data_IF_246338188212
#
_entry.id   IF_246338188212
#
_cell.length_a   1.000
_cell.length_b   1.000
_cell.length_c   1.000
_cell.angle_alpha   90.00
_cell.angle_beta   90.00
_cell.angle_gamma   90.00
#
_symmetry.space_group_name_H-M   'P 1'
#
loop_
_entity.id
_entity.type
_entity.pdbx_description
1 polymer ?
#
# COMPACT_ATOMS: atom_id res chain seq x y z
N UNK A 1 25.58 -3.16 -10.65
CA UNK A 1 25.24 -2.98 -9.15
C UNK A 1 23.99 -3.65 -9.06
N UNK A 2 24.38 -4.42 -7.94
CA UNK A 2 23.11 -4.82 -7.38
C UNK A 2 21.89 -3.78 -6.69
N UNK A 3 20.75 -3.81 -6.83
CA UNK A 3 19.86 -2.76 -5.72
C UNK A 3 19.50 -3.62 -4.51
N UNK A 4 19.66 -2.35 -3.57
CA UNK A 4 19.04 -2.52 -2.78
C UNK A 4 17.64 -3.11 -2.74
N UNK A 5 17.36 -4.70 -1.71
CA UNK A 5 16.15 -5.16 -1.88
C UNK A 5 15.59 -4.96 0.01
N UNK A 6 14.44 -4.26 -0.15
CA UNK A 6 13.79 -4.01 1.47
C UNK A 6 12.50 -4.58 1.55
N UNK A 7 12.22 -5.33 2.54
CA UNK A 7 11.04 -6.35 2.32
C UNK A 7 10.01 -5.12 3.46
N UNK A 8 9.10 -5.26 3.12
CA UNK A 8 7.91 -4.32 3.38
C UNK A 8 6.15 -4.49 3.51
N UNK A 9 5.67 -4.33 3.83
CA UNK A 9 4.18 -4.46 3.88
C UNK A 9 3.46 -3.39 3.25
N UNK A 10 2.16 -3.64 2.75
CA UNK A 10 1.34 -2.40 2.17
C UNK A 10 -0.42 -3.12 2.70
N UNK A 11 -1.24 -2.41 3.68
CA UNK A 11 -2.07 -2.74 3.76
C UNK A 11 -3.36 -2.23 3.38
N UNK A 12 -4.24 -2.61 2.46
CA UNK A 12 -5.35 -1.80 2.09
C UNK A 12 -6.62 -2.63 2.58
N UNK A 13 -7.27 -1.00 3.47
CA UNK A 13 -8.24 -1.59 4.52
C UNK A 13 -9.34 -0.32 3.61
N UNK A 14 -10.28 -1.53 2.96
CA UNK A 14 -11.10 -1.18 1.86
C UNK A 14 -12.51 -1.37 2.49
N UNK A 15 -13.66 -0.63 2.60
CA UNK A 15 -15.17 -0.52 3.04
C UNK A 15 -15.68 0.22 2.04
N UNK A 16 -17.01 -0.17 1.26
CA UNK A 16 -17.95 0.52 0.67
C UNK A 16 -17.38 1.27 -0.46
N UNK A 17 -16.16 1.23 -0.77
CA UNK A 17 -15.96 1.83 -1.91
C UNK A 17 -15.03 2.85 -1.24
N UNK A 18 -14.02 2.80 -0.23
CA UNK A 18 -13.61 3.75 0.22
C UNK A 18 -12.12 3.14 0.77
N UNK A 19 -10.98 3.58 1.06
CA UNK A 19 -10.17 3.26 1.22
C UNK A 19 -9.61 4.36 2.17
N UNK A 20 -8.90 3.50 3.55
CA UNK A 20 -7.71 4.31 4.26
C UNK A 20 -6.25 4.77 3.57
N UNK A 21 -6.15 6.18 3.37
CA UNK A 21 -5.11 6.43 2.75
C UNK A 21 -4.16 7.54 3.87
N UNK A 22 -2.81 7.47 3.84
CA UNK A 22 -2.10 8.24 4.72
C UNK A 22 -1.40 9.63 3.49
N UNK A 23 -1.14 11.05 4.16
CA UNK A 23 -0.54 11.90 2.99
C UNK A 23 0.42 12.14 3.74
N UNK A 24 1.79 12.42 3.13
CA UNK A 24 3.13 13.04 3.71
C UNK A 24 2.80 14.88 4.13
N UNK A 25 3.11 14.96 5.30
CA UNK A 25 2.99 16.62 5.55
C UNK A 25 4.57 17.21 5.10
N UNK A 26 5.88 16.45 5.57
CA UNK A 26 6.89 16.46 5.12
C UNK A 26 7.71 15.36 5.31
N UNK A 27 8.68 15.09 3.75
CA UNK A 27 9.54 13.66 4.12
C UNK A 27 10.10 13.57 2.72
N UNK A 28 11.37 14.43 2.54
CA UNK A 28 12.09 14.33 1.66
C UNK A 28 11.27 15.17 0.17
N UNK A 29 11.25 14.55 -0.62
CA UNK A 29 10.11 15.36 -1.74
C UNK A 29 9.00 14.62 -2.07
N UNK A 30 8.45 14.30 -1.02
CA UNK A 30 6.78 13.16 -0.95
C UNK A 30 6.10 13.92 -0.24
N UNK A 31 6.44 15.58 0.16
CA UNK A 31 5.30 16.25 0.30
C UNK A 31 4.07 16.31 -0.03
N UNK A 32 2.50 16.07 0.52
CA UNK A 32 1.47 16.06 -0.08
C UNK A 32 1.02 14.66 -0.94
N UNK A 33 1.85 14.06 -1.26
CA UNK A 33 1.41 12.34 -1.81
C UNK A 33 0.93 11.76 -0.87
N UNK A 34 -0.10 11.02 -0.90
CA UNK A 34 -0.87 10.11 -1.20
C UNK A 34 0.02 8.48 -1.20
N UNK A 35 -0.28 7.73 0.19
CA UNK A 35 -0.13 6.44 -0.08
C UNK A 35 -0.67 5.57 0.87
N UNK A 36 -0.66 4.15 0.60
CA UNK A 36 -1.12 3.01 1.27
C UNK A 36 -0.45 3.11 2.35
N UNK A 37 -1.08 2.64 3.99
CA UNK A 37 -0.41 2.53 5.09
C UNK A 37 0.55 1.45 4.48
N UNK A 38 1.43 0.95 5.50
CA UNK A 38 2.38 0.15 5.75
C UNK A 38 4.04 0.34 6.06
N UNK A 39 4.82 -0.11 5.93
CA UNK A 39 6.08 0.08 5.90
C UNK A 39 6.76 -1.15 5.89
N UNK A 40 8.48 -0.95 6.47
CA UNK A 40 9.53 -2.00 6.89
C UNK A 40 9.19 -3.28 7.86
N UNK A 41 9.25 -4.21 7.23
CA UNK A 41 9.13 -5.70 8.24
C UNK A 41 10.48 -5.69 9.24
N UNK A 42 10.35 -5.60 10.17
CA UNK A 42 11.72 -5.48 11.46
C UNK A 42 11.98 -6.66 11.77
N UNK A 43 13.03 -6.97 12.21
CA UNK A 43 13.79 -7.90 12.41
C UNK A 43 12.61 -8.52 13.57
N UNK A 44 12.50 -10.45 13.34
CA UNK A 44 11.65 -10.91 14.49
C UNK A 44 9.85 -10.75 14.06
N UNK A 45 9.66 -9.75 13.19
CA UNK A 45 8.08 -9.52 12.83
C UNK A 45 7.65 -10.55 11.65
N UNK A 46 6.30 -11.22 11.66
CA UNK A 46 5.71 -11.59 10.62
C UNK A 46 4.94 -10.59 10.03
N UNK A 47 5.43 -10.36 8.74
CA UNK A 47 4.05 -9.51 7.87
C UNK A 47 3.16 -8.85 8.29
N UNK A 48 2.48 -10.28 8.87
CA UNK A 48 0.86 -9.40 9.24
C UNK A 48 1.04 -8.57 10.62
N UNK A 49 2.10 -9.28 12.13
CA UNK A 49 1.57 -8.33 12.90
C UNK A 49 2.96 -6.73 11.84
N UNK A 50 3.38 -6.60 11.13
CA UNK A 50 4.07 -5.33 10.88
C UNK A 50 2.86 -4.44 10.23
N UNK A 51 1.90 -5.20 9.20
CA UNK A 51 0.82 -4.67 8.65
C UNK A 51 -0.25 -4.18 10.05
N UNK A 52 -0.04 -5.08 11.04
CA UNK A 52 -1.03 -4.08 12.09
C UNK A 52 -0.24 -3.24 12.86
N UNK A 53 0.76 -3.20 13.18
CA UNK A 53 1.28 -1.97 13.62
C UNK A 53 1.76 -1.17 12.99
N UNK A 54 1.97 -0.87 11.77
CA UNK A 54 1.57 0.06 10.95
C UNK A 54 1.03 1.11 10.72
N UNK A 55 -0.84 0.21 10.31
CA UNK A 55 -1.55 1.09 10.25
C UNK A 55 -1.83 0.98 11.80
N UNK A 56 -1.95 0.87 12.59
CA UNK A 56 -1.75 1.56 13.71
C UNK A 56 -1.37 3.09 14.15
N UNK A 57 0.42 2.72 14.13
CA UNK A 57 1.46 3.84 14.25
C UNK A 57 1.08 5.16 12.74
N UNK A 58 0.49 5.04 11.67
CA UNK A 58 0.30 5.87 10.59
C UNK A 58 -1.12 6.75 10.62
N UNK A 59 -1.96 5.23 11.37
CA UNK A 59 -3.94 5.96 11.07
C UNK A 59 -4.26 6.06 12.52
N UNK A 60 -3.81 5.35 13.60
CA UNK A 60 -4.54 5.29 14.75
C UNK A 60 -5.66 4.01 14.80
N UNK A 61 -5.97 3.10 13.83
CA UNK A 61 -7.08 2.12 13.66
C UNK A 61 -6.23 0.74 14.11
N UNK A 62 -6.65 0.16 14.77
CA UNK A 62 -7.03 -1.37 14.76
C UNK A 62 -7.33 -2.01 13.80
N UNK A 63 -6.30 -2.59 12.81
CA UNK A 63 -7.12 -3.53 11.99
C UNK A 63 -7.10 -4.85 11.90
N UNK A 64 -8.09 -5.71 11.40
CA UNK A 64 -8.52 -6.78 12.20
C UNK A 64 -8.66 -7.81 10.99
N UNK A 65 -9.07 -9.60 10.97
CA UNK A 65 -8.68 -10.13 9.81
C UNK A 65 -8.39 -9.82 8.64
N UNK A 66 -6.74 -9.95 8.62
CA UNK A 66 -6.12 -9.21 7.88
C UNK A 66 -5.59 -10.63 6.59
N UNK A 67 -6.44 -10.26 5.35
CA UNK A 67 -6.06 -11.10 4.69
C UNK A 67 -4.72 -11.13 3.46
N UNK A 68 -3.72 -12.21 3.47
CA UNK A 68 -2.34 -11.94 2.28
C UNK A 68 -3.10 -12.21 1.41
N UNK A 69 -3.07 -11.01 0.22
CA UNK A 69 -3.19 -11.02 -1.25
C UNK A 69 -2.33 -11.44 -2.01
N UNK A 70 -1.02 -11.28 -1.76
CA UNK A 70 0.04 -11.72 -2.79
C UNK A 70 0.94 -10.80 -2.72
N UNK A 71 1.76 -10.56 -3.45
CA UNK A 71 3.32 -9.88 -3.18
C UNK A 71 3.42 -9.46 -4.56
N UNK A 72 3.66 -7.70 -4.11
CA UNK A 72 3.72 -6.62 -4.96
C UNK A 72 5.49 -6.32 -4.90
N UNK A 73 6.32 -6.08 -6.04
CA UNK A 73 7.84 -5.58 -6.22
C UNK A 73 7.30 -4.37 -7.07
N UNK A 74 7.92 -3.20 -6.22
CA UNK A 74 7.90 -1.87 -6.78
C UNK A 74 9.87 -1.82 -7.02
N UNK A 75 10.54 -1.31 -8.08
CA UNK A 75 11.23 -1.67 -8.37
C UNK A 75 11.52 -0.02 -8.89
N UNK A 76 13.00 0.68 -8.31
CA UNK A 76 12.80 1.88 -8.67
C UNK A 76 14.77 1.49 -9.11
N UNK A 77 15.59 2.76 -9.77
CA UNK A 77 16.52 2.80 -10.15
C UNK A 77 17.58 2.52 -9.28
N UNK A 78 17.60 2.68 -8.22
CA UNK A 78 18.47 2.06 -7.32
C UNK A 78 18.23 1.24 -6.19
N UNK A 79 16.93 0.91 -5.84
CA UNK A 79 16.02 0.64 -4.85
C UNK A 79 15.14 -0.65 -5.43
N UNK A 80 15.19 -1.52 -4.39
CA UNK A 80 13.63 -2.36 -4.86
C UNK A 80 12.88 -2.99 -3.61
N UNK A 81 11.77 -2.42 -3.54
CA UNK A 81 10.47 -2.85 -2.34
C UNK A 81 9.94 -4.75 -2.65
N UNK A 82 9.99 -5.20 -1.92
CA UNK A 82 9.40 -6.75 -1.90
C UNK A 82 8.01 -6.43 -1.26
N UNK A 83 6.74 -5.80 -0.92
CA UNK A 83 6.09 -6.35 -0.33
C UNK A 83 4.83 -7.07 -0.55
N UNK A 84 4.79 -7.53 1.05
CA UNK A 84 3.28 -8.71 1.21
C UNK A 84 2.70 -7.68 1.34
N UNK A 85 1.22 -8.42 0.85
CA UNK A 85 0.13 -7.02 0.84
C UNK A 85 -1.03 -7.92 1.03
N UNK A 86 -1.46 -6.97 2.10
CA UNK A 86 -2.56 -7.44 3.45
C UNK A 86 -4.04 -6.46 2.34
N UNK A 87 -5.33 -6.95 2.61
CA UNK A 87 -6.63 -6.21 2.30
C UNK A 87 -7.60 -6.52 3.61
N UNK A 88 -8.10 -6.02 4.57
CA UNK A 88 -9.15 -6.18 5.22
C UNK A 88 -10.12 -5.50 5.07
N UNK A 89 -11.25 -5.52 5.78
CA UNK A 89 -12.72 -4.71 5.60
C UNK A 89 -13.06 -4.14 7.41
N UNK A 90 -12.41 -5.00 8.56
CA UNK A 90 -12.77 -5.23 9.55
C UNK A 90 -11.98 -4.59 10.31
N UNK A 91 -12.34 -3.47 11.16
CA UNK A 91 -11.33 -2.35 12.11
C UNK A 91 -12.25 -1.59 13.42
N UNK A 92 -10.82 -1.32 13.91
CA UNK A 92 -11.72 -0.39 15.39
C UNK A 92 -10.93 1.02 15.21
N UNK A 93 -11.84 1.93 15.77
CA UNK A 93 -10.83 3.47 15.12
C UNK A 93 -11.61 4.32 14.28
N UNK A 94 -10.66 5.39 14.18
CA UNK A 94 -10.85 6.28 13.26
C UNK A 94 -9.36 6.93 12.46
N UNK A 95 -9.34 6.99 11.89
CA UNK A 95 -8.35 7.77 10.88
C UNK A 95 -7.83 8.88 11.66
N UNK A 96 -6.49 9.41 12.56
CA UNK A 96 -6.08 10.26 12.94
C UNK A 96 -4.85 11.19 12.32
N UNK A 97 -4.73 12.39 12.85
CA UNK A 97 -3.65 12.85 11.96
C UNK A 97 -2.69 12.90 12.88
N UNK A 98 -1.48 12.64 12.73
CA UNK A 98 0.06 12.91 13.45
C UNK A 98 1.04 13.46 12.62
N UNK A 99 2.15 14.23 13.16
CA UNK A 99 3.42 15.19 13.14
C UNK A 99 3.71 14.25 11.83
N UNK A 100 3.72 13.68 11.34
CA UNK A 100 4.47 13.26 9.43
C UNK A 100 3.38 12.74 9.10
N UNK A 101 2.06 12.40 8.99
CA UNK A 101 1.26 12.78 8.20
C UNK A 101 -0.21 12.62 8.66
N UNK A 102 -0.42 12.70 7.49
CA UNK A 102 -2.32 12.80 7.99
C UNK A 102 -2.93 11.66 7.67
N UNK A 103 -4.33 11.19 8.35
CA UNK A 103 -5.17 9.86 7.73
C UNK A 103 -6.40 10.49 7.28
N UNK A 104 -6.95 9.36 6.23
CA UNK A 104 -8.31 9.63 6.15
C UNK A 104 -8.70 8.57 5.03
N UNK A 105 -10.19 8.62 5.29
CA UNK A 105 -11.21 7.35 4.68
C UNK A 105 -11.34 8.57 3.15
N UNK A 106 -11.13 7.57 2.19
CA UNK A 106 -11.28 8.68 0.51
C UNK A 106 -12.01 7.47 -0.37
N UNK A 107 -12.86 8.13 -1.12
CA UNK A 107 -13.48 7.20 -2.32
C UNK A 107 -12.28 7.00 -2.82
N UNK A 108 -12.24 5.83 -3.54
CA UNK A 108 -11.44 5.37 -4.24
C UNK A 108 -11.30 6.09 -5.52
N UNK A 109 -12.16 6.12 -5.95
CA UNK A 109 -12.39 6.95 -7.44
C UNK A 109 -11.91 8.77 -7.21
N UNK A 110 -12.06 9.44 -5.89
CA UNK A 110 -11.72 10.44 -5.40
C UNK A 110 -9.83 10.44 -5.56
N UNK A 111 -9.37 9.34 -4.64
CA UNK A 111 -7.66 8.83 -4.90
C UNK A 111 -7.40 9.15 -6.49
N UNK A 112 -7.64 8.37 -7.47
CA UNK A 112 -7.42 8.26 -8.66
C UNK A 112 -7.47 9.59 -9.06
N UNK A 113 -7.84 10.39 -8.80
CA UNK A 113 -8.09 11.69 -9.54
C UNK A 113 -7.14 12.93 -9.00
N UNK A 114 -5.78 11.94 -7.67
CA UNK A 114 -5.25 13.06 -6.97
C UNK A 114 -4.02 13.44 -7.82
N UNK A 115 -3.26 14.76 -7.72
CA UNK A 115 -2.07 14.18 -8.63
C UNK A 115 -0.88 13.87 -8.56
N UNK A 116 -0.67 13.55 -7.04
CA UNK A 116 0.70 13.64 -6.26
C UNK A 116 -0.26 11.75 -5.82
N UNK A 117 0.13 11.00 -6.51
CA UNK A 117 -0.27 9.43 -5.55
C UNK A 117 0.84 8.85 -6.11
N UNK A 118 1.49 7.92 -4.93
CA UNK A 118 2.29 7.06 -5.14
C UNK A 118 2.11 5.44 -5.91
N UNK A 119 3.29 5.12 -6.34
CA UNK A 119 2.58 4.06 -7.15
C UNK A 119 2.08 3.12 -6.52
N UNK A 120 1.62 2.38 -5.37
CA UNK A 120 0.94 1.82 -4.41
C UNK A 120 -0.05 2.15 -4.78
N UNK A 121 -0.80 3.57 -5.32
CA UNK A 121 -2.35 3.59 -5.37
C UNK A 121 -2.54 3.59 -6.80
N UNK A 122 -1.65 3.92 -7.66
CA UNK A 122 -1.57 4.08 -8.86
C UNK A 122 -2.17 2.82 -9.69
N UNK A 123 -1.67 1.77 -8.99
CA UNK A 123 -2.03 0.87 -9.59
C UNK A 123 -3.73 -0.47 -9.07
N UNK A 124 -4.36 1.03 -8.53
CA UNK A 124 -5.70 0.48 -7.66
C UNK A 124 -6.24 0.52 -9.18
N UNK A 125 -6.32 1.52 -10.30
CA UNK A 125 -6.88 2.40 -11.11
C UNK A 125 -7.29 0.99 -11.89
N UNK A 126 -6.79 -0.19 -12.06
CA UNK A 126 -6.58 -1.55 -13.28
C UNK A 126 -7.29 -2.19 -13.23
N UNK A 127 -6.38 -3.69 -12.74
CA UNK A 127 -6.96 -4.91 -12.46
C UNK A 127 -6.80 -5.08 -10.65
N UNK A 128 -6.09 -4.11 -9.95
CA UNK A 128 -5.74 -4.15 -8.59
C UNK A 128 -6.87 -4.73 -7.72
N UNK A 129 -7.65 -3.76 -8.01
CA UNK A 129 -8.89 -3.43 -6.83
C UNK A 129 -9.82 -5.21 -6.79
N UNK A 130 -9.64 -5.47 -7.92
CA UNK A 130 -10.55 -6.87 -8.42
C UNK A 130 -9.72 -8.07 -7.41
N UNK A 131 -8.67 -7.87 -7.94
CA UNK A 131 -7.08 -9.12 -6.84
C UNK A 131 -7.57 -8.72 -5.58
N UNK A 132 -7.72 -7.82 -4.98
CA UNK A 132 -7.40 -7.09 -3.48
C UNK A 132 -8.53 -7.52 -3.06
N UNK A 133 -10.02 -7.89 -3.83
CA UNK A 133 -11.61 -7.63 -2.98
C UNK A 133 -11.92 -8.92 -2.90
N UNK A 134 -11.46 -9.68 -4.35
CA UNK A 134 -11.67 -10.86 -4.26
C UNK A 134 -11.31 -11.75 -3.76
N UNK A 135 -12.42 -12.73 -2.76
CA UNK A 135 -10.89 -13.68 -2.27
C UNK A 135 -10.60 -15.13 -2.88
N UNK A 136 -11.47 -15.55 -4.11
CA UNK A 136 -10.93 -16.47 -4.98
C UNK A 136 -9.73 -16.00 -5.77
N UNK A 137 -8.87 -14.83 -5.49
CA UNK A 137 -7.83 -15.06 -6.26
C UNK A 137 -6.85 -14.35 -5.36
N UNK A 138 -5.72 -14.80 -5.79
CA UNK A 138 -4.17 -13.73 -5.37
C UNK A 138 -3.64 -13.44 -6.49
N UNK A 139 -2.51 -12.43 -6.22
CA UNK A 139 -1.88 -12.02 -7.40
C UNK A 139 -0.41 -11.58 -7.17
N UNK A 140 0.23 -11.54 -8.88
CA UNK A 140 1.90 -11.18 -8.08
C UNK A 140 1.78 -10.09 -9.30
N UNK A 141 2.81 -9.24 -8.86
CA UNK A 141 2.94 -7.66 -9.50
C UNK A 141 4.53 -7.63 -9.38
N UNK A 142 4.77 -6.93 -10.50
CA UNK A 142 6.16 -5.87 -10.47
C UNK A 142 5.90 -4.63 -11.49
N UNK A 143 6.31 -3.76 -10.17
CA UNK A 143 6.17 -2.44 -11.15
C UNK A 143 7.30 -1.97 -11.34
N UNK A 144 7.41 -1.24 -12.29
CA UNK A 144 9.04 -0.58 -12.58
C UNK A 144 8.51 0.80 -12.33
N UNK A 145 9.05 1.57 -11.83
CA UNK A 145 8.97 3.40 -11.87
C UNK A 145 10.47 3.71 -11.67
N UNK A 146 10.48 5.13 -12.00
CA UNK A 146 11.63 5.99 -12.31
C UNK A 146 11.54 7.13 -10.70
N UNK A 147 12.60 7.50 -10.93
CA UNK A 147 12.78 8.81 -9.59
C UNK A 147 10.95 9.28 -9.21
N UNK A 148 10.21 9.72 -10.05
CA UNK A 148 9.03 10.66 -10.35
C UNK A 148 7.76 9.96 -9.85
N UNK A 149 8.36 9.16 -9.66
CA UNK A 149 7.37 7.93 -9.34
C UNK A 149 6.07 7.43 -10.85
N UNK A 150 6.92 7.77 -11.81
CA UNK A 150 6.20 7.43 -13.41
C UNK A 150 6.06 6.03 -13.50
N UNK A 151 4.91 5.41 -13.76
CA UNK A 151 5.34 3.85 -13.81
C UNK A 151 6.12 3.60 -15.30
N UNK A 152 7.14 3.16 -15.40
CA UNK A 152 7.49 2.45 -16.45
C UNK A 152 6.90 1.25 -17.18
N UNK A 153 6.67 0.19 -16.87
CA UNK A 153 6.65 -1.03 -16.58
C UNK A 153 5.89 -2.19 -15.53
N UNK A 154 4.60 -2.46 -15.60
CA UNK A 154 3.44 -3.33 -14.82
C UNK A 154 3.36 -4.87 -15.91
N UNK A 155 4.17 -5.83 -14.80
CA UNK A 155 3.53 -7.25 -15.38
C UNK A 155 3.15 -7.49 -13.80
N UNK A 156 1.40 -8.16 -14.15
CA UNK A 156 0.20 -8.55 -13.36
C UNK A 156 -0.53 -9.76 -13.80
N UNK A 157 -0.23 -10.53 -12.44
CA UNK A 157 -0.87 -12.03 -12.96
C UNK A 157 -2.13 -11.71 -11.82
N UNK A 158 -3.05 -12.48 -12.09
CA UNK A 158 -3.85 -13.18 -11.12
C UNK A 158 -4.05 -14.11 -11.20
N UNK A 159 -4.07 -14.74 -10.11
CA UNK A 159 -4.16 -16.72 -9.56
C UNK A 159 -5.10 -17.20 -9.05
N UNK A 160 -6.00 -17.72 -9.43
CA UNK A 160 -7.03 -18.59 -8.74
C UNK A 160 -6.66 -19.34 -7.74
N UNK A 161 -7.36 -19.70 -6.07
CA UNK A 161 -7.01 -20.38 -5.55
C UNK A 161 -7.79 -21.47 -5.64
#
# INVERSE_FOLDING_TARGET
MEKKVRKAVRCYLIKNNKIVVTKYKEWNQKEGYYDIPGGKIEEGELPEQTAIREMKEETGIDIKNLRHKGIMIVEYPNRKFIFDTFVSNEYEGTPQNFEENTSEWMKITDLLQKDKILSNIIILDRFFIKGLIDDDYNFSMHVIVDEQENILNIDYNLESK
#
